data_IF_348732770031
#
_entry.id   IF_348732770031
#
_cell.length_a   1.000
_cell.length_b   1.000
_cell.length_c   1.000
_cell.angle_alpha   90.00
_cell.angle_beta   90.00
_cell.angle_gamma   90.00
#
_symmetry.space_group_name_H-M   'P 1'
#
loop_
_entity.id
_entity.type
_entity.pdbx_description
1 polymer ?
#
# COMPACT_ATOMS: atom_id res chain seq x y z
N UNK A 1 45.47 2.76 61.21
CA UNK A 1 46.73 2.79 61.20
C UNK A 1 47.27 2.52 59.75
N UNK A 2 47.44 3.39 58.84
CA UNK A 2 48.24 4.06 58.07
C UNK A 2 48.67 3.42 57.24
N UNK A 3 48.47 4.08 56.01
CA UNK A 3 48.75 5.61 55.77
C UNK A 3 48.09 5.84 54.04
N UNK A 4 48.30 7.58 54.43
CA UNK A 4 47.51 8.31 53.08
C UNK A 4 47.94 8.21 51.10
N UNK A 5 47.45 8.58 50.30
CA UNK A 5 47.50 9.03 49.01
C UNK A 5 46.83 8.62 48.11
N UNK A 6 45.80 9.60 48.04
CA UNK A 6 44.79 10.06 47.29
C UNK A 6 45.44 10.11 46.20
N UNK A 7 46.07 9.70 45.18
CA UNK A 7 46.71 10.55 44.19
C UNK A 7 45.24 9.53 43.19
N UNK A 8 44.65 10.27 42.74
CA UNK A 8 43.92 10.01 41.47
C UNK A 8 44.21 11.29 40.26
N UNK A 9 45.47 11.02 39.33
CA UNK A 9 45.61 11.73 38.07
C UNK A 9 44.37 11.77 37.34
N UNK A 10 44.40 13.20 36.97
CA UNK A 10 43.64 13.26 35.34
C UNK A 10 44.15 13.03 34.30
N UNK A 11 44.36 11.48 34.43
CA UNK A 11 44.89 11.10 33.35
C UNK A 11 43.82 9.67 32.62
N UNK A 12 42.44 9.50 32.91
CA UNK A 12 41.73 8.44 32.58
C UNK A 12 40.68 9.21 31.69
N UNK A 13 41.02 10.24 31.38
CA UNK A 13 39.70 10.85 30.52
C UNK A 13 39.49 11.23 29.00
N UNK A 14 41.19 10.96 28.59
CA UNK A 14 41.65 10.75 27.36
C UNK A 14 41.70 9.43 26.16
N UNK A 15 41.62 8.45 26.93
CA UNK A 15 41.65 7.03 26.36
C UNK A 15 40.24 7.06 25.66
N UNK A 16 38.92 7.69 26.43
CA UNK A 16 37.59 6.75 25.84
C UNK A 16 36.72 7.99 24.57
N UNK A 17 38.07 8.99 24.52
CA UNK A 17 37.29 10.08 22.87
C UNK A 17 37.97 9.76 21.88
N UNK A 18 39.17 8.74 22.09
CA UNK A 18 40.13 8.85 20.73
C UNK A 18 39.76 7.84 20.01
N UNK A 19 38.90 7.11 20.03
CA UNK A 19 38.41 5.89 19.30
C UNK A 19 37.01 5.74 18.71
N UNK A 20 36.39 6.62 18.82
CA UNK A 20 34.55 7.73 18.79
C UNK A 20 35.01 8.41 17.68
N UNK A 21 36.84 9.31 17.62
CA UNK A 21 36.25 9.84 16.27
C UNK A 21 37.52 9.28 15.23
N UNK A 22 37.62 8.17 15.16
CA UNK A 22 38.65 7.57 13.95
C UNK A 22 37.02 6.47 13.21
N UNK A 23 36.23 6.13 13.31
CA UNK A 23 34.90 6.02 12.78
C UNK A 23 34.66 6.16 11.91
N UNK A 24 34.35 7.81 12.38
CA UNK A 24 33.34 9.04 12.15
C UNK A 24 33.65 9.40 10.40
N UNK A 25 34.51 9.25 9.56
CA UNK A 25 34.29 9.76 8.48
C UNK A 25 34.31 7.90 7.65
N UNK A 26 34.39 7.24 7.59
CA UNK A 26 34.18 5.94 6.93
C UNK A 26 32.82 5.02 7.23
N UNK A 27 31.50 5.70 7.45
CA UNK A 27 30.48 5.56 8.02
C UNK A 27 29.36 6.57 6.65
N UNK A 28 30.48 8.05 6.85
CA UNK A 28 29.53 8.68 6.07
C UNK A 28 29.29 9.25 4.49
N UNK A 29 29.27 7.52 4.78
CA UNK A 29 29.54 7.95 2.31
C UNK A 29 28.10 6.80 2.03
N UNK A 30 27.35 6.63 2.99
CA UNK A 30 25.96 6.25 2.48
C UNK A 30 25.12 7.38 2.85
N UNK A 31 24.46 8.12 1.37
CA UNK A 31 22.82 9.02 2.24
C UNK A 31 22.62 8.22 3.00
N UNK A 32 22.77 8.63 4.06
CA UNK A 32 21.89 8.77 5.22
C UNK A 32 20.37 9.70 4.75
N UNK A 33 19.92 9.10 4.40
CA UNK A 33 18.47 9.90 4.50
C UNK A 33 18.19 10.47 5.58
N UNK A 34 18.37 11.88 6.23
CA UNK A 34 18.28 12.64 7.27
C UNK A 34 16.32 12.18 7.34
N UNK A 35 16.05 11.29 7.88
CA UNK A 35 14.82 11.59 8.86
C UNK A 35 14.97 12.19 9.89
N UNK A 36 15.69 13.11 9.29
CA UNK A 36 15.66 14.07 10.73
C UNK A 36 14.17 14.07 11.21
N UNK A 37 13.39 13.56 12.21
CA UNK A 37 12.02 13.14 12.48
C UNK A 37 11.83 14.85 12.72
N UNK A 38 10.21 14.68 12.60
CA UNK A 38 9.69 15.86 12.28
C UNK A 38 10.02 17.11 13.60
N UNK A 39 10.77 17.93 13.95
CA UNK A 39 11.08 18.54 14.86
C UNK A 39 10.49 19.92 14.60
N UNK A 40 9.17 19.86 16.04
CA UNK A 40 8.57 21.04 16.06
C UNK A 40 8.40 21.45 17.42
N UNK A 41 8.94 23.19 17.70
CA UNK A 41 9.03 23.42 19.32
C UNK A 41 10.14 22.96 20.03
N UNK A 42 11.19 22.39 19.38
CA UNK A 42 11.94 21.93 20.16
C UNK A 42 12.07 20.44 20.58
N UNK A 43 10.90 19.53 19.85
CA UNK A 43 10.30 18.67 20.47
C UNK A 43 10.27 17.54 18.95
N UNK A 44 10.99 16.39 19.24
CA UNK A 44 10.37 15.03 18.19
C UNK A 44 9.13 14.98 17.51
N UNK A 45 8.97 14.37 16.86
CA UNK A 45 7.36 13.44 17.10
C UNK A 45 7.07 12.50 17.77
N UNK A 46 8.27 11.62 18.04
CA UNK A 46 7.74 10.71 19.40
C UNK A 46 7.22 11.57 20.53
N UNK A 47 8.31 12.54 20.91
CA UNK A 47 8.29 13.19 21.99
C UNK A 47 6.47 14.16 22.26
N UNK A 48 6.13 14.70 20.66
CA UNK A 48 4.47 15.45 21.12
C UNK A 48 3.45 13.83 20.60
N UNK A 49 3.77 13.07 20.02
CA UNK A 49 3.35 11.35 20.49
C UNK A 49 2.79 11.16 22.05
N UNK A 50 3.51 11.52 23.00
CA UNK A 50 3.67 11.21 24.45
C UNK A 50 4.85 10.28 24.71
N UNK A 51 5.99 9.70 23.74
CA UNK A 51 6.67 9.04 24.40
C UNK A 51 6.71 7.75 23.58
N UNK A 52 7.67 6.55 24.32
CA UNK A 52 7.24 5.21 23.77
C UNK A 52 6.50 4.21 24.23
N UNK A 53 5.80 4.74 24.96
CA UNK A 53 4.56 4.07 25.64
C UNK A 53 3.12 4.47 24.73
N UNK A 54 3.47 5.50 24.08
CA UNK A 54 2.30 5.77 23.64
C UNK A 54 2.63 5.07 21.74
N UNK A 55 3.86 5.67 20.98
CA UNK A 55 4.25 4.66 20.04
C UNK A 55 3.97 3.10 20.25
N UNK A 56 4.54 2.20 21.33
CA UNK A 56 3.89 0.79 21.66
C UNK A 56 2.15 0.57 21.43
N UNK A 57 1.66 1.56 22.00
CA UNK A 57 0.50 1.67 22.17
C UNK A 57 -0.37 2.19 20.68
N UNK A 58 -0.13 2.36 19.98
CA UNK A 58 -0.50 2.96 18.44
C UNK A 58 -0.04 1.50 17.82
N UNK A 59 1.26 1.36 17.67
CA UNK A 59 1.50 0.40 17.35
C UNK A 59 0.39 -1.43 17.30
N UNK A 60 0.51 -1.35 18.71
CA UNK A 60 -0.66 -2.60 19.15
C UNK A 60 -1.90 -2.45 17.95
N UNK A 61 -2.48 -1.26 18.79
CA UNK A 61 -3.96 -0.60 17.98
C UNK A 61 -4.01 -0.50 16.87
N UNK A 62 -3.11 -0.49 15.55
CA UNK A 62 -2.80 -0.24 14.67
C UNK A 62 -2.88 -1.83 13.42
N UNK A 63 -1.91 -2.73 14.43
CA UNK A 63 -2.24 -3.61 14.39
C UNK A 63 -2.94 -4.85 14.78
N UNK A 64 -4.53 -4.33 15.65
CA UNK A 64 -5.47 -5.38 16.29
C UNK A 64 -6.29 -4.74 15.02
N UNK A 65 -6.46 -3.54 14.49
CA UNK A 65 -7.14 -2.71 13.50
C UNK A 65 -7.43 -3.79 11.85
N UNK A 66 -5.73 -3.78 11.99
CA UNK A 66 -5.40 -4.43 10.57
C UNK A 66 -5.49 -5.95 10.37
N UNK A 67 -5.69 -6.20 11.53
CA UNK A 67 -6.09 -8.02 11.31
C UNK A 67 -7.94 -8.68 10.97
N UNK A 68 -8.45 -7.32 11.38
CA UNK A 68 -10.06 -7.34 10.76
C UNK A 68 -10.38 -6.54 9.74
N UNK A 69 -9.76 -5.26 9.41
CA UNK A 69 -10.28 -4.79 8.05
C UNK A 69 -9.82 -5.68 6.77
N UNK A 70 -10.93 -5.51 6.14
CA UNK A 70 -11.40 -6.36 5.22
C UNK A 70 -10.16 -6.23 3.74
N UNK A 71 -9.52 -5.00 3.82
CA UNK A 71 -8.27 -4.50 2.91
C UNK A 71 -7.55 -5.17 2.98
N UNK A 72 -6.81 -5.45 3.92
CA UNK A 72 -5.37 -5.54 4.76
C UNK A 72 -5.21 -6.81 5.59
N UNK A 73 -6.55 -7.50 6.11
CA UNK A 73 -5.90 -8.85 6.80
C UNK A 73 -5.27 -10.19 6.19
N UNK A 74 -5.63 -9.99 4.88
CA UNK A 74 -4.39 -10.96 4.25
C UNK A 74 -3.00 -10.93 4.98
N UNK A 75 -2.55 -9.97 4.75
CA UNK A 75 -0.88 -9.68 5.06
C UNK A 75 -0.70 -9.72 6.42
N UNK A 76 -1.59 -9.36 7.17
CA UNK A 76 -1.49 -9.67 8.73
C UNK A 76 -2.02 -10.71 9.23
N UNK A 77 -3.07 -11.43 9.35
CA UNK A 77 -3.52 -12.89 9.33
C UNK A 77 -2.50 -13.93 9.37
N UNK A 78 -1.52 -13.56 10.04
CA UNK A 78 -0.22 -15.11 10.35
C UNK A 78 0.05 -15.20 11.63
N UNK A 79 0.46 -16.35 11.77
CA UNK A 79 1.15 -17.02 13.11
C UNK A 79 1.28 -16.02 14.60
N UNK A 80 1.08 -16.24 15.68
CA UNK A 80 1.26 -15.26 16.97
C UNK A 80 3.06 -14.97 16.80
N UNK A 81 4.14 -15.39 16.46
CA UNK A 81 4.96 -15.48 16.45
C UNK A 81 5.49 -14.40 15.16
N UNK A 82 4.69 -14.59 13.65
CA UNK A 82 5.04 -14.03 12.82
C UNK A 82 4.50 -11.92 13.13
N UNK A 83 3.20 -12.75 13.93
CA UNK A 83 2.58 -11.55 14.27
C UNK A 83 3.50 -9.87 15.31
N UNK A 84 3.77 -10.89 16.33
CA UNK A 84 4.91 -10.54 17.31
C UNK A 84 6.10 -9.36 16.44
N UNK A 85 6.95 -10.54 15.60
CA UNK A 85 7.97 -10.09 14.94
C UNK A 85 7.70 -9.05 14.09
N UNK A 86 6.65 -8.98 13.18
CA UNK A 86 6.26 -7.84 12.54
C UNK A 86 5.87 -6.37 13.23
N UNK A 87 5.03 -6.72 14.63
CA UNK A 87 4.98 -4.86 15.82
C UNK A 87 6.13 -5.08 15.91
N UNK A 88 6.78 -5.40 16.38
CA UNK A 88 8.11 -4.96 16.65
C UNK A 88 8.99 -4.10 15.95
N UNK A 89 9.02 -5.03 14.56
CA UNK A 89 9.59 -4.17 13.29
C UNK A 89 9.14 -3.03 12.83
N UNK A 90 7.71 -2.51 13.20
CA UNK A 90 7.39 -1.42 12.86
C UNK A 90 7.13 -1.23 13.98
N UNK A 91 7.62 -1.18 15.25
CA UNK A 91 8.16 -0.09 16.36
C UNK A 91 8.97 0.43 16.15
N UNK A 92 10.14 -0.33 16.03
CA UNK A 92 11.42 -0.59 15.62
C UNK A 92 11.47 1.05 14.14
N UNK A 93 10.96 1.05 13.19
CA UNK A 93 11.14 1.56 12.20
C UNK A 93 10.57 2.82 12.71
N UNK A 94 8.76 3.15 13.25
CA UNK A 94 8.46 4.49 13.59
C UNK A 94 9.20 4.84 14.68
N UNK A 95 9.55 4.55 15.71
CA UNK A 95 10.98 5.02 16.88
C UNK A 95 12.10 5.76 16.25
N UNK A 96 12.57 4.70 15.31
CA UNK A 96 13.68 5.99 14.23
C UNK A 96 13.00 6.87 13.35
N UNK A 97 12.28 6.63 12.82
CA UNK A 97 11.48 7.35 12.02
C UNK A 97 10.51 9.09 12.89
N UNK A 98 10.53 8.81 14.13
CA UNK A 98 9.96 10.08 14.62
C UNK A 98 10.72 10.67 15.44
N UNK A 99 12.42 10.07 15.73
CA UNK A 99 13.33 10.67 16.17
C UNK A 99 13.63 10.06 17.62
N UNK A 100 13.07 8.81 17.99
CA UNK A 100 13.41 7.71 18.73
C UNK A 100 15.24 6.87 18.95
N UNK A 101 15.24 6.48 20.24
CA UNK A 101 16.70 5.93 20.08
C UNK A 101 16.56 4.86 19.38
N UNK A 102 15.48 3.55 19.00
CA UNK A 102 15.41 2.68 18.95
C UNK A 102 15.59 3.08 16.80
N UNK A 103 16.42 2.10 16.20
CA UNK A 103 16.74 2.62 14.75
C UNK A 103 15.99 1.04 14.15
N UNK A 104 15.63 1.70 12.88
CA UNK A 104 15.57 0.16 12.15
C UNK A 104 16.24 0.38 10.47
N UNK A 105 16.65 0.00 10.18
CA UNK A 105 17.35 -0.50 9.11
C UNK A 105 16.48 -0.20 7.97
N UNK A 106 16.95 1.67 6.85
CA UNK A 106 15.83 1.44 6.00
C UNK A 106 15.91 0.20 4.58
N UNK A 107 17.27 0.01 4.44
CA UNK A 107 17.30 -0.97 3.23
C UNK A 107 16.38 -1.90 3.28
N UNK A 108 16.19 -2.35 4.70
CA UNK A 108 15.44 -3.77 4.53
C UNK A 108 13.97 -3.45 4.18
N UNK A 109 13.64 -2.32 4.31
CA UNK A 109 11.70 -2.14 3.91
C UNK A 109 11.74 -2.36 2.47
N UNK A 110 12.50 -2.59 1.43
CA UNK A 110 12.41 -2.98 -0.17
C UNK A 110 12.23 -4.48 -0.26
N UNK A 111 13.28 -4.91 -0.03
CA UNK A 111 13.07 -6.36 -0.14
C UNK A 111 12.09 -6.85 1.40
N UNK A 112 11.58 -6.82 1.77
CA UNK A 112 11.02 -7.19 2.73
C UNK A 112 9.64 -6.88 2.04
N UNK A 113 9.19 -6.34 1.14
CA UNK A 113 7.93 -6.07 0.53
C UNK A 113 7.55 -6.36 -1.00
N UNK A 114 9.24 -6.40 -1.57
CA UNK A 114 9.20 -6.85 -2.85
C UNK A 114 8.41 -7.69 -3.74
N UNK A 115 8.38 -9.24 -2.74
CA UNK A 115 7.30 -10.00 -3.19
C UNK A 115 6.30 -9.98 -2.86
N UNK A 116 5.37 -8.88 -2.44
CA UNK A 116 4.22 -8.61 -1.88
C UNK A 116 3.73 -7.83 -3.21
N UNK A 117 2.27 -8.20 -2.82
CA UNK A 117 1.26 -7.64 -4.28
C UNK A 117 0.76 -6.62 -3.23
N UNK A 118 1.70 -5.60 -2.23
CA UNK A 118 1.08 -4.23 -1.83
C UNK A 118 0.85 -3.39 -2.52
N UNK A 119 -0.52 -2.94 -3.10
CA UNK A 119 -1.07 -1.69 -3.84
C UNK A 119 -1.12 -0.54 -3.16
N UNK A 120 -1.30 0.53 -3.60
CA UNK A 120 -1.46 2.19 -3.26
C UNK A 120 -3.11 1.90 -2.22
N UNK A 121 -3.83 0.97 -2.42
CA UNK A 121 -4.81 1.02 -2.03
C UNK A 121 -4.84 0.54 -0.42
N UNK A 122 -3.71 -0.79 -0.55
CA UNK A 122 -3.37 -1.76 0.11
C UNK A 122 -2.83 -0.49 1.52
N UNK A 123 -1.91 0.25 1.16
CA UNK A 123 -1.11 1.57 1.60
C UNK A 123 -1.83 2.41 2.51
N UNK A 124 -2.84 3.06 1.52
CA UNK A 124 -4.05 3.73 2.00
C UNK A 124 -4.63 3.60 3.10
N UNK A 125 -5.68 1.85 3.15
CA UNK A 125 -6.00 1.44 4.34
C UNK A 125 -5.24 1.39 5.74
N UNK A 126 -3.39 1.06 5.37
CA UNK A 126 -3.00 0.98 6.67
C UNK A 126 -2.74 2.70 6.98
N UNK A 127 -2.83 3.78 6.52
CA UNK A 127 -2.68 4.82 6.69
C UNK A 127 -3.75 5.46 7.39
N UNK A 128 -4.66 5.11 6.81
CA UNK A 128 -6.30 5.08 7.34
C UNK A 128 -6.58 4.50 9.14
N UNK A 129 -6.18 3.58 9.13
CA UNK A 129 -5.97 2.51 9.99
C UNK A 129 -5.06 3.18 11.63
N UNK A 130 -4.25 3.28 11.34
CA UNK A 130 -2.61 4.05 11.79
C UNK A 130 -3.26 5.46 12.38
N UNK A 131 -4.25 6.57 11.16
CA UNK A 131 -4.62 7.51 11.86
C UNK A 131 -5.52 7.68 12.54
N UNK A 132 -6.90 6.46 12.42
CA UNK A 132 -7.85 6.40 13.38
C UNK A 132 -7.17 5.87 14.42
N UNK A 133 -6.07 4.64 14.68
CA UNK A 133 -5.69 4.62 16.07
C UNK A 133 -5.05 5.50 16.46
N UNK A 134 -4.51 6.56 16.08
CA UNK A 134 -4.12 7.60 16.67
C UNK A 134 -4.80 8.79 17.40
N UNK A 135 -6.05 8.70 15.99
CA UNK A 135 -7.24 9.83 16.83
C UNK A 135 -7.79 9.41 17.93
N UNK A 136 -8.04 7.85 18.37
CA UNK A 136 -8.74 7.37 19.09
C UNK A 136 -7.35 7.62 20.72
N UNK A 137 -6.26 7.46 20.47
CA UNK A 137 -5.04 7.88 21.58
C UNK A 137 -5.43 9.51 22.10
N UNK A 138 -6.09 10.53 20.72
CA UNK A 138 -6.04 11.74 21.37
C UNK A 138 -5.15 12.36 21.17
N UNK A 139 -4.25 11.88 20.16
CA UNK A 139 -3.15 12.72 19.10
C UNK A 139 -3.36 13.82 18.52
N UNK A 140 -2.75 15.26 18.75
CA UNK A 140 -3.03 16.14 18.32
C UNK A 140 -3.36 16.02 16.82
N UNK A 141 -4.15 17.27 16.19
CA UNK A 141 -3.78 17.06 14.83
C UNK A 141 -2.41 17.47 14.34
N UNK A 142 -1.49 18.25 14.40
CA UNK A 142 -0.42 18.26 14.04
C UNK A 142 0.23 17.11 13.77
N UNK A 143 0.42 16.67 15.34
CA UNK A 143 0.98 15.51 15.33
C UNK A 143 0.81 14.42 14.12
N UNK A 144 -0.50 13.92 14.27
CA UNK A 144 -0.82 13.26 13.31
C UNK A 144 -0.61 13.31 11.69
N UNK A 145 -0.77 14.38 11.32
CA UNK A 145 -0.17 15.09 9.81
C UNK A 145 1.36 14.89 10.26
N UNK A 146 2.12 15.14 10.48
CA UNK A 146 3.57 14.90 9.88
C UNK A 146 3.90 13.47 10.70
N UNK A 147 2.94 12.62 11.57
CA UNK A 147 3.13 11.34 11.34
C UNK A 147 2.56 10.37 10.04
N UNK A 148 1.88 10.54 9.43
CA UNK A 148 0.96 10.65 8.12
C UNK A 148 2.02 10.85 6.93
N UNK A 149 2.75 11.82 6.85
CA UNK A 149 4.00 12.42 6.16
C UNK A 149 5.07 11.75 5.96
N UNK A 150 5.37 10.90 7.44
CA UNK A 150 6.61 10.62 7.56
C UNK A 150 6.46 9.02 7.20
N UNK A 151 5.24 8.53 7.44
CA UNK A 151 4.84 6.95 7.21
C UNK A 151 4.38 7.02 5.87
N UNK A 152 3.91 8.04 4.99
CA UNK A 152 3.63 8.13 3.69
C UNK A 152 4.96 7.88 2.51
N UNK A 153 6.49 8.48 3.49
CA UNK A 153 7.75 8.78 2.49
C UNK A 153 8.00 7.35 2.65
N UNK A 154 7.87 6.27 2.88
CA UNK A 154 8.43 5.34 2.21
C UNK A 154 7.36 4.44 1.96
N UNK A 155 6.41 4.64 0.88
CA UNK A 155 5.18 4.09 -0.30
C UNK A 155 6.07 3.62 -1.02
N UNK A 156 6.68 4.00 -1.50
CA UNK A 156 7.31 3.75 -2.68
C UNK A 156 8.30 2.49 -2.76
N UNK A 157 9.11 2.20 -1.38
CA UNK A 157 9.46 1.12 -0.74
C UNK A 157 9.00 -0.26 -0.52
N UNK A 158 7.14 0.61 -0.07
CA UNK A 158 6.29 -0.73 0.20
C UNK A 158 5.47 -1.32 -0.41
N UNK A 159 5.42 -0.29 -1.72
CA UNK A 159 4.80 -0.68 -3.02
C UNK A 159 5.60 -1.43 -4.05
N UNK A 160 6.83 -1.42 -3.64
CA UNK A 160 8.05 -1.43 -4.87
C UNK A 160 7.71 -2.81 -5.82
N UNK A 161 7.15 -3.83 -5.29
CA UNK A 161 6.50 -5.18 -5.57
C UNK A 161 5.90 -5.23 -7.05
N UNK A 162 4.73 -4.57 -6.24
CA UNK A 162 3.51 -4.35 -6.92
C UNK A 162 3.93 -3.26 -8.63
N UNK A 163 4.91 -2.33 -8.08
CA UNK A 163 4.97 -1.82 -8.96
C UNK A 163 5.30 -1.79 -10.23
N UNK A 164 6.63 -2.65 -9.99
CA UNK A 164 8.13 -3.25 -10.78
C UNK A 164 6.74 -4.34 -11.94
N UNK A 165 6.19 -5.48 -10.86
CA UNK A 165 5.37 -6.49 -11.46
C UNK A 165 4.51 -5.68 -12.90
N UNK A 166 3.34 -4.32 -12.14
CA UNK A 166 2.76 -3.62 -13.23
C UNK A 166 3.76 -3.05 -14.68
N UNK A 167 4.52 -2.64 -14.40
CA UNK A 167 5.66 -2.16 -15.04
C UNK A 167 6.16 -3.34 -15.93
N UNK A 168 6.35 -4.34 -15.65
CA UNK A 168 6.73 -5.58 -16.58
C UNK A 168 5.40 -5.96 -17.06
N UNK A 169 4.32 -5.76 -16.81
CA UNK A 169 3.19 -6.27 -17.41
C UNK A 169 2.84 -5.51 -18.68
N UNK A 170 2.72 -3.52 -18.37
CA UNK A 170 2.67 -3.10 -19.05
C UNK A 170 3.70 -2.69 -20.35
N UNK A 171 4.89 -3.13 -20.42
CA UNK A 171 5.50 -3.17 -20.87
C UNK A 171 5.41 -4.36 -22.16
N UNK A 172 4.97 -5.90 -21.58
CA UNK A 172 4.50 -6.82 -22.51
C UNK A 172 3.36 -6.87 -23.23
N UNK A 173 2.22 -5.76 -22.38
CA UNK A 173 1.04 -5.18 -23.29
C UNK A 173 1.76 -4.43 -24.32
N UNK A 174 2.75 -4.45 -24.44
CA UNK A 174 3.42 -3.37 -26.01
C UNK A 174 4.04 -3.87 -26.56
N UNK A 175 4.72 -5.29 -26.46
CA UNK A 175 5.30 -5.95 -27.05
C UNK A 175 5.00 -7.11 -27.54
N UNK A 176 4.24 -7.85 -27.17
CA UNK A 176 3.75 -9.07 -27.37
C UNK A 176 2.25 -9.13 -28.11
N UNK A 177 1.43 -8.23 -28.34
CA UNK A 177 0.33 -7.64 -28.64
C UNK A 177 -0.76 -8.66 -28.07
N UNK A 178 -1.81 -7.54 -27.71
CA UNK A 178 -3.06 -8.08 -27.35
C UNK A 178 -3.70 -9.08 -27.79
N UNK A 179 -3.90 -9.28 -28.36
CA UNK A 179 -4.57 -10.30 -29.18
C UNK A 179 -3.99 -12.06 -28.33
N UNK A 180 -2.83 -12.29 -28.18
CA UNK A 180 -2.17 -12.79 -27.88
C UNK A 180 -2.70 -13.27 -26.06
N UNK A 181 -3.06 -12.11 -25.46
CA UNK A 181 -3.63 -11.87 -24.05
C UNK A 181 -4.61 -12.58 -24.21
N UNK A 182 -5.41 -11.97 -25.16
CA UNK A 182 -6.70 -12.47 -25.20
C UNK A 182 -6.94 -13.82 -25.24
N UNK A 183 -6.04 -14.43 -26.05
CA UNK A 183 -5.97 -16.03 -26.50
C UNK A 183 -5.34 -16.65 -25.16
N UNK A 184 -4.90 -16.19 -24.66
CA UNK A 184 -4.48 -16.93 -22.87
C UNK A 184 -5.17 -16.92 -21.71
N UNK A 185 -6.18 -15.78 -22.49
CA UNK A 185 -7.36 -16.18 -21.54
C UNK A 185 -8.78 -17.20 -21.69
N UNK A 186 -8.57 -17.16 -22.96
CA UNK A 186 -9.24 -18.76 -23.57
C UNK A 186 -10.02 -17.98 -24.71
N UNK A 187 -9.96 -16.92 -24.88
CA UNK A 187 -10.84 -16.05 -26.56
C UNK A 187 -12.48 -15.88 -25.45
N UNK A 188 -12.99 -16.03 -26.50
CA UNK A 188 -14.50 -15.32 -25.37
C UNK A 188 -14.77 -16.11 -24.74
N UNK A 189 -15.10 -17.44 -24.86
CA UNK A 189 -15.46 -18.49 -23.65
C UNK A 189 -14.94 -18.56 -22.51
N UNK A 190 -13.49 -17.86 -22.50
CA UNK A 190 -12.91 -17.62 -21.26
C UNK A 190 -12.90 -16.62 -21.12
N UNK A 191 -13.42 -15.54 -21.53
CA UNK A 191 -13.88 -13.80 -21.24
C UNK A 191 -15.05 -14.50 -20.47
N UNK A 192 -16.09 -14.91 -21.18
CA UNK A 192 -17.31 -15.50 -20.68
C UNK A 192 -17.45 -15.21 -19.31
N UNK A 193 -16.34 -16.66 -19.24
CA UNK A 193 -16.12 -17.43 -17.71
C UNK A 193 -15.87 -16.32 -16.69
N UNK A 194 -14.40 -15.77 -17.18
CA UNK A 194 -14.27 -15.10 -16.07
C UNK A 194 -15.24 -13.66 -15.65
N UNK A 195 -15.80 -13.21 -17.08
CA UNK A 195 -16.89 -12.28 -16.15
C UNK A 195 -18.02 -12.53 -15.56
N UNK A 196 -18.16 -14.35 -15.74
CA UNK A 196 -18.99 -14.61 -15.10
C UNK A 196 -19.19 -15.04 -13.25
N UNK A 197 -17.77 -15.02 -13.22
CA UNK A 197 -17.00 -15.54 -11.89
C UNK A 197 -16.79 -14.07 -11.19
N UNK A 198 -16.30 -13.23 -12.14
CA UNK A 198 -16.23 -12.08 -11.34
C UNK A 198 -17.23 -11.07 -10.63
N UNK A 199 -18.24 -11.41 -11.27
CA UNK A 199 -19.88 -11.31 -10.94
C UNK A 199 -20.41 -12.10 -9.31
N UNK A 200 -20.05 -13.00 -9.32
CA UNK A 200 -19.93 -13.61 -8.41
C UNK A 200 -19.09 -12.87 -6.83
N UNK A 201 -17.92 -12.33 -7.09
CA UNK A 201 -16.93 -11.66 -6.15
C UNK A 201 -17.34 -10.25 -5.94
N UNK A 202 -17.98 -9.65 -7.19
CA UNK A 202 -18.86 -8.38 -6.86
C UNK A 202 -19.81 -8.22 -5.82
N UNK A 203 -20.78 -9.32 -6.27
CA UNK A 203 -21.79 -9.65 -5.28
C UNK A 203 -22.10 -9.66 -3.97
N UNK A 204 -20.79 -10.30 -3.39
CA UNK A 204 -20.06 -10.71 -2.36
C UNK A 204 -19.21 -9.73 -1.76
N UNK A 205 -19.11 -8.51 -2.49
CA UNK A 205 -18.48 -7.29 -1.72
C UNK A 205 -18.56 -6.29 -1.20
N UNK A 206 -19.09 -5.97 0.07
CA UNK A 206 -20.10 -4.67 0.25
C UNK A 206 -19.41 -3.47 0.16
N UNK A 207 -18.75 -3.26 -0.22
CA UNK A 207 -17.78 -2.11 -0.71
C UNK A 207 -18.35 -1.59 -2.18
N UNK A 208 -18.88 -2.60 -3.03
CA UNK A 208 -19.27 -2.30 -4.37
C UNK A 208 -20.38 -2.60 -4.91
N UNK A 209 -21.15 -4.01 -4.13
CA UNK A 209 -22.49 -4.44 -4.58
C UNK A 209 -23.18 -3.50 -4.77
N UNK A 210 -23.36 -2.82 -3.71
CA UNK A 210 -24.69 -1.67 -3.98
C UNK A 210 -24.68 -0.39 -5.02
N UNK A 211 -23.38 -0.93 -6.25
CA UNK A 211 -24.05 -0.24 -7.55
C UNK A 211 -24.61 -1.24 -8.60
N UNK A 212 -25.01 -2.72 -7.70
CA UNK A 212 -25.26 -3.21 -8.96
C UNK A 212 -26.66 -3.84 -8.35
N UNK A 213 -27.40 -3.28 -7.39
CA UNK A 213 -28.79 -3.51 -7.00
C UNK A 213 -29.57 -2.87 -8.21
N UNK A 214 -30.71 -4.11 -8.06
CA UNK A 214 -31.67 -3.35 -8.97
C UNK A 214 -31.05 -3.23 -10.59
N UNK A 215 -30.30 -3.80 -11.16
CA UNK A 215 -29.81 -4.04 -12.05
C UNK A 215 -30.02 -4.99 -13.27
N UNK A 216 -29.83 -5.04 -14.66
CA UNK A 216 -29.98 -6.12 -15.01
C UNK A 216 -28.60 -6.81 -15.34
N UNK A 217 -28.16 -7.30 -14.03
CA UNK A 217 -26.60 -8.04 -14.32
C UNK A 217 -26.00 -8.83 -15.65
N UNK A 218 -27.09 -9.71 -15.74
CA UNK A 218 -26.82 -10.44 -17.44
C UNK A 218 -26.23 -9.46 -17.95
N UNK A 219 -27.15 -8.41 -18.34
CA UNK A 219 -26.88 -7.61 -19.55
C UNK A 219 -25.54 -6.73 -19.29
N UNK A 220 -25.53 -6.56 -18.16
CA UNK A 220 -24.23 -5.65 -17.86
C UNK A 220 -22.97 -6.92 -17.90
N UNK A 221 -23.17 -7.70 -17.53
CA UNK A 221 -21.85 -9.37 -17.86
C UNK A 221 -21.85 -9.21 -19.11
N UNK A 222 -22.55 -9.19 -20.25
CA UNK A 222 -22.84 -9.06 -21.61
C UNK A 222 -22.22 -8.19 -22.34
N UNK A 223 -21.89 -6.63 -21.96
CA UNK A 223 -21.52 -5.61 -22.31
C UNK A 223 -20.26 -5.04 -22.00
N UNK A 224 -20.19 -6.05 -20.43
CA UNK A 224 -18.54 -5.63 -20.06
C UNK A 224 -17.96 -6.76 -20.62
N UNK A 225 -18.20 -8.16 -20.95
CA UNK A 225 -17.47 -9.28 -21.65
C UNK A 225 -17.30 -9.10 -22.96
N UNK A 226 -18.18 -8.18 -23.97
CA UNK A 226 -17.86 -7.79 -25.41
C UNK A 226 -16.47 -6.42 -24.94
N UNK A 227 -16.89 -5.38 -24.08
CA UNK A 227 -15.77 -4.85 -23.59
C UNK A 227 -14.55 -5.30 -23.47
N UNK A 228 -14.33 -5.41 -22.28
CA UNK A 228 -13.22 -6.28 -22.14
C UNK A 228 -12.54 -7.40 -23.16
N UNK A 229 -13.34 -8.10 -23.59
CA UNK A 229 -12.98 -8.87 -24.97
C UNK A 229 -12.04 -7.40 -26.13
N UNK A 230 -12.64 -6.82 -26.70
CA UNK A 230 -12.05 -5.44 -27.38
C UNK A 230 -11.12 -5.22 -27.05
N UNK A 231 -11.13 -4.74 -25.01
CA UNK A 231 -9.73 -3.91 -24.62
C UNK A 231 -8.52 -4.40 -24.76
N UNK A 232 -8.87 -5.89 -24.57
CA UNK A 232 -7.88 -7.45 -24.36
C UNK A 232 -7.12 -7.73 -25.70
N UNK A 233 -8.21 -7.20 -26.90
CA UNK A 233 -7.39 -7.24 -27.97
C UNK A 233 -8.19 -8.33 -28.89
N UNK A 234 -9.11 -9.00 -28.30
CA UNK A 234 -10.45 -9.48 -29.60
C UNK A 234 -11.09 -8.78 -30.50
N UNK A 235 -11.27 -9.59 -31.56
CA UNK A 235 -11.55 -9.07 -32.95
C UNK A 235 -12.91 -8.60 -32.80
N UNK A 236 -13.72 -8.65 -31.81
CA UNK A 236 -15.12 -8.08 -31.47
C UNK A 236 -15.07 -6.57 -31.10
N UNK A 237 -15.88 -5.96 -31.90
CA UNK A 237 -16.00 -4.40 -31.37
C UNK A 237 -16.97 -3.90 -30.51
N UNK A 238 -16.58 -3.49 -29.55
CA UNK A 238 -17.99 -2.95 -28.22
C UNK A 238 -18.82 -1.16 -29.34
N UNK A 239 -19.92 -1.88 -29.18
CA UNK A 239 -20.94 -1.09 -29.75
C UNK A 239 -21.84 -0.24 -28.82
N UNK A 240 -21.87 -0.20 -27.86
CA UNK A 240 -22.11 0.30 -26.22
C UNK A 240 -21.68 1.57 -26.01
N UNK A 241 -22.84 2.07 -25.23
CA UNK A 241 -22.43 3.68 -24.78
C UNK A 241 -20.89 3.84 -23.99
N UNK A 242 -20.15 4.55 -24.27
CA UNK A 242 -18.69 5.27 -23.49
C UNK A 242 -18.98 4.96 -21.79
N UNK A 243 -17.98 4.61 -21.74
CA UNK A 243 -17.44 4.29 -20.10
C UNK A 243 -18.07 4.99 -19.61
N UNK A 244 -18.09 6.79 -19.87
CA UNK A 244 -18.15 8.30 -19.50
C UNK A 244 -19.80 8.30 -19.27
N UNK A 245 -20.40 8.11 -20.23
CA UNK A 245 -21.86 8.27 -20.30
C UNK A 245 -22.65 6.75 -19.15
N UNK A 246 -21.67 5.97 -19.03
CA UNK A 246 -22.28 5.03 -18.39
C UNK A 246 -22.23 5.06 -16.86
N UNK A 247 -20.92 5.52 -16.62
CA UNK A 247 -21.02 5.75 -14.55
C UNK A 247 -21.15 7.21 -14.96
N UNK A 248 -20.82 8.24 -15.58
CA UNK A 248 -21.14 9.59 -14.95
C UNK A 248 -22.42 9.77 -14.00
N UNK A 249 -23.22 8.67 -13.49
CA UNK A 249 -24.49 9.28 -12.88
C UNK A 249 -23.84 8.58 -11.46
N UNK A 250 -22.55 7.46 -11.36
CA UNK A 250 -22.55 6.47 -10.41
C UNK A 250 -21.59 7.90 -9.53
N UNK A 251 -22.02 7.34 -8.15
CA UNK A 251 -21.17 8.40 -7.01
C UNK A 251 -20.01 7.62 -7.00
N UNK A 252 -18.69 6.94 -7.47
CA UNK A 252 -17.86 6.10 -7.39
C UNK A 252 -16.59 7.13 -7.10
N UNK A 253 -15.46 5.99 -6.66
CA UNK A 253 -14.32 7.26 -6.36
C UNK A 253 -13.10 6.02 -6.57
N UNK A 254 -12.09 5.92 -6.38
CA UNK A 254 -10.92 5.43 -6.41
C UNK A 254 -11.10 4.92 -6.01
N UNK A 255 -11.20 4.62 -4.72
CA UNK A 255 -11.93 3.40 -3.53
C UNK A 255 -12.56 2.43 -4.41
N UNK A 256 -13.40 2.59 -4.92
CA UNK A 256 -14.55 1.96 -5.25
C UNK A 256 -14.21 1.11 -6.28
N UNK A 257 -13.14 1.63 -7.48
CA UNK A 257 -12.64 1.39 -8.93
C UNK A 257 -11.73 0.28 -8.48
N UNK A 258 -10.77 0.50 -7.32
CA UNK A 258 -9.85 -0.74 -6.50
C UNK A 258 -10.23 -1.77 -6.14
N UNK A 259 -11.36 -1.39 -5.33
CA UNK A 259 -12.04 -2.73 -4.84
C UNK A 259 -12.70 -3.65 -6.04
N UNK A 260 -13.05 -3.12 -6.96
CA UNK A 260 -13.62 -3.80 -8.50
C UNK A 260 -12.25 -4.42 -8.82
N UNK A 261 -11.24 -3.95 -8.90
CA UNK A 261 -9.94 -4.56 -10.04
C UNK A 261 -9.11 -5.67 -8.65
N UNK A 262 -9.59 -5.64 -7.71
CA UNK A 262 -9.44 -6.27 -6.52
C UNK A 262 -10.12 -8.24 -6.93
N UNK A 263 -11.44 -7.43 -6.92
CA UNK A 263 -12.90 -8.74 -7.38
C UNK A 263 -12.34 -9.38 -8.72
N UNK A 264 -11.41 -8.48 -9.98
CA UNK A 264 -11.28 -8.78 -11.18
C UNK A 264 -9.92 -9.67 -11.04
N UNK A 265 -8.81 -9.87 -10.17
CA UNK A 265 -7.58 -9.93 -10.13
C UNK A 265 -8.13 -11.42 -9.09
N UNK A 266 -9.06 -11.70 -7.81
CA UNK A 266 -9.84 -12.85 -7.06
C UNK A 266 -10.46 -13.63 -8.74
N UNK A 267 -11.04 -13.16 -9.74
CA UNK A 267 -11.39 -13.92 -10.65
C UNK A 267 -10.67 -14.55 -11.75
N UNK A 268 -9.88 -13.63 -12.10
CA UNK A 268 -8.72 -13.87 -13.01
C UNK A 268 -7.80 -15.56 -12.63
N UNK A 269 -7.54 -15.10 -11.27
CA UNK A 269 -6.60 -16.48 -10.11
C UNK A 269 -8.04 -17.36 -10.57
N UNK A 270 -9.21 -17.45 -9.99
CA UNK A 270 -9.99 -18.54 -10.05
C UNK A 270 -10.40 -19.57 -11.27
N UNK A 271 -10.37 -18.53 -11.80
CA UNK A 271 -10.04 -18.63 -13.64
C UNK A 271 -8.58 -19.73 -14.38
N UNK A 272 -7.98 -19.72 -13.36
CA UNK A 272 -6.07 -20.29 -13.53
C UNK A 272 -5.63 -19.45 -14.05
N UNK A 273 -5.95 -17.93 -14.22
CA UNK A 273 -4.56 -17.24 -14.81
C UNK A 273 -3.78 -17.16 -14.03
N UNK A 274 -2.24 -17.11 -14.38
CA UNK A 274 -0.90 -16.99 -13.74
C UNK A 274 -1.30 -15.50 -13.72
N UNK A 275 -0.25 -15.30 -12.39
CA UNK A 275 -0.19 -14.06 -12.02
C UNK A 275 0.56 -13.10 -12.76
N UNK A 276 1.51 -13.06 -14.05
CA UNK A 276 1.83 -12.66 -15.02
C UNK A 276 0.53 -11.84 -16.04
N UNK A 277 -0.51 -12.60 -16.40
CA UNK A 277 -1.32 -12.37 -17.21
C UNK A 277 -2.24 -11.65 -16.21
N UNK A 278 -2.51 -12.10 -15.17
CA UNK A 278 -3.52 -11.23 -14.31
C UNK A 278 -3.11 -9.50 -14.21
N UNK A 279 -1.89 -9.69 -14.16
CA UNK A 279 -0.99 -7.94 -14.17
C UNK A 279 -0.97 -7.99 -15.68
N UNK A 280 -0.98 -8.19 -16.39
CA UNK A 280 -1.32 -7.78 -18.09
C UNK A 280 -2.65 -7.27 -17.95
N UNK A 281 -3.97 -7.88 -17.73
CA UNK A 281 -4.97 -7.54 -17.64
C UNK A 281 -5.61 -6.59 -16.74
N UNK A 282 -4.96 -6.52 -15.32
CA UNK A 282 -5.15 -5.06 -14.67
C UNK A 282 -4.23 -4.08 -15.30
N UNK A 283 -3.68 -3.88 -15.64
CA UNK A 283 -2.87 -3.14 -16.19
C UNK A 283 -3.95 -2.06 -17.75
N UNK A 284 -4.57 -3.43 -18.12
CA UNK A 284 -5.37 -2.63 -19.03
C UNK A 284 -6.65 -2.14 -18.24
N UNK A 285 -7.42 -2.57 -18.02
CA UNK A 285 -8.20 -2.07 -17.40
C UNK A 285 -8.31 -0.92 -16.44
N UNK A 286 -7.11 -0.85 -15.58
CA UNK A 286 -6.23 0.17 -15.44
C UNK A 286 -6.44 1.78 -16.49
N UNK A 287 -5.76 1.30 -17.24
CA UNK A 287 -6.03 2.63 -18.14
C UNK A 287 -7.09 3.01 -18.68
N UNK A 288 -8.27 2.01 -18.39
CA UNK A 288 -9.44 3.20 -18.89
C UNK A 288 -10.12 3.72 -17.33
N UNK A 289 -9.43 3.72 -16.31
CA UNK A 289 -9.70 4.23 -14.71
C UNK A 289 -10.67 5.49 -15.01
N UNK A 290 -9.40 6.74 -15.75
CA UNK A 290 -10.15 8.53 -16.01
C UNK A 290 -11.35 8.17 -16.84
N UNK A 291 -11.91 7.61 -17.84
CA UNK A 291 -13.04 7.23 -18.25
C UNK A 291 -14.00 6.82 -17.62
N UNK A 292 -14.03 5.86 -16.52
CA UNK A 292 -14.95 5.65 -15.50
C UNK A 292 -15.02 6.51 -14.09
N UNK A 293 -13.83 7.27 -13.89
CA UNK A 293 -14.19 8.17 -12.90
C UNK A 293 -14.46 9.83 -13.36
N UNK A 294 -14.69 9.73 -14.30
CA UNK A 294 -14.71 10.97 -15.00
C UNK A 294 -15.84 12.03 -14.21
N UNK A 295 -16.82 11.62 -13.84
CA UNK A 295 -17.43 12.80 -12.96
C UNK A 295 -17.11 12.93 -11.64
N UNK A 296 -15.75 12.00 -11.10
CA UNK A 296 -15.50 12.72 -10.29
C UNK A 296 -14.18 13.72 -10.39
N UNK A 297 -13.44 14.22 -11.49
CA UNK A 297 -12.34 15.05 -11.91
C UNK A 297 -12.95 16.61 -12.29
N UNK A 298 -14.47 17.22 -12.29
CA UNK A 298 -15.41 17.92 -12.66
C UNK A 298 -15.90 18.47 -11.47
N UNK A 299 -15.92 17.83 -10.26
CA UNK A 299 -16.50 19.02 -9.25
C UNK A 299 -15.42 19.69 -8.66
N UNK A 300 -14.30 18.87 -7.97
CA UNK A 300 -13.63 19.00 -7.70
C UNK A 300 -12.61 20.37 -7.32
N UNK A 301 -13.13 21.04 -8.74
CA UNK A 301 -12.51 22.55 -9.04
C UNK A 301 -13.79 23.79 -8.27
N UNK A 302 -14.66 23.56 -7.89
CA UNK A 302 -15.77 24.34 -7.53
C UNK A 302 -16.63 24.45 -6.58
N UNK A 303 -16.01 23.83 -5.12
CA UNK A 303 -16.93 24.66 -4.13
C UNK A 303 -15.80 24.97 -2.63
#
# INVERSE_FOLDING_TARGET
>A
RAMLGTGVDEVVMDEVLITVEQVRPQVMGRKTVEVAGVMKNGKTLLMRLGGDMNLESLVENMYDRAVVDSRVQFFFNRDKTTQRRIRMKMYQYLSGAFGGPVQYDPAKLKPAHYTMNITNYHFDAILEILTRAAKEMNIDADTMDDMTQVVNGIRSDVTIGCTARMEAARKKNETDGLDQLFMKLGGHEGISTFISRLYEFVERDNRINMFFEGSKLELIKKAQGAYISMLLGGSSEYNGRSLEEIHQTLAMTDFHLDCFLQCVQKALRDCGAEQDTTDEVVVRLESVRKAILHAHYFDAQYT
#
